data_IF_625331487800
#
_entry.id   IF_625331487800
#
_cell.length_a   1.000
_cell.length_b   1.000
_cell.length_c   1.000
_cell.angle_alpha   90.00
_cell.angle_beta   90.00
_cell.angle_gamma   90.00
#
_symmetry.space_group_name_H-M   'P 1'
#
loop_
_entity.id
_entity.type
_entity.pdbx_description
1 polymer ?
#
# COMPACT_ATOMS: atom_id res chain seq x y z
N UNK A 1 -18.99 6.68 0.53
CA UNK A 1 -17.84 7.31 -0.48
C UNK A 1 -19.23 8.47 -1.79
N UNK A 2 -19.90 7.53 -2.51
CA UNK A 2 -20.45 8.16 -3.46
C UNK A 2 -21.44 9.13 -3.38
N UNK A 3 -22.36 8.68 -2.15
CA UNK A 3 -23.16 9.51 -1.67
C UNK A 3 -23.01 11.09 -0.76
N UNK A 4 -21.35 10.94 -0.34
CA UNK A 4 -20.84 12.18 -0.08
C UNK A 4 -20.47 13.17 -0.54
N UNK A 5 -21.44 14.40 -0.68
CA UNK A 5 -21.26 15.82 -1.62
C UNK A 5 -19.67 16.02 -1.16
N UNK A 6 -18.60 16.64 -2.18
CA UNK A 6 -17.20 16.92 -1.64
C UNK A 6 -16.40 16.31 -1.76
N UNK A 7 -16.44 14.62 -1.65
CA UNK A 7 -15.58 13.46 -1.19
C UNK A 7 -14.57 14.21 -2.45
N UNK A 8 -13.40 14.12 -2.96
CA UNK A 8 -12.81 14.11 -3.90
C UNK A 8 -11.43 13.23 -4.03
N UNK A 9 -10.89 12.59 -2.33
CA UNK A 9 -9.75 12.32 -2.01
C UNK A 9 -10.38 10.19 -1.08
N UNK A 10 -10.56 9.59 -1.85
CA UNK A 10 -10.37 7.97 -0.96
C UNK A 10 -8.62 8.08 -0.69
N UNK A 11 -8.53 7.53 0.60
CA UNK A 11 -7.20 7.54 1.11
C UNK A 11 -6.89 6.71 2.20
N UNK A 12 -6.69 5.27 1.21
CA UNK A 12 -6.03 3.75 1.51
C UNK A 12 -4.91 3.80 1.97
N UNK A 13 -4.95 3.05 3.02
CA UNK A 13 -3.62 2.81 4.14
C UNK A 13 -3.80 1.50 4.74
N UNK A 14 -2.44 0.53 5.10
CA UNK A 14 -2.82 -0.75 5.66
C UNK A 14 -1.25 -1.21 5.94
N UNK A 15 -1.13 -2.16 6.56
CA UNK A 15 0.12 -2.68 6.08
C UNK A 15 0.98 -3.56 5.33
N UNK A 16 1.64 -3.84 5.41
CA UNK A 16 2.39 -4.53 4.06
C UNK A 16 1.49 -6.07 3.89
N UNK A 17 1.55 -5.85 2.76
CA UNK A 17 0.45 -7.36 1.92
C UNK A 17 -0.84 -7.34 2.31
N UNK A 18 -1.41 -6.64 2.99
CA UNK A 18 -2.85 -6.31 3.59
C UNK A 18 -3.51 -6.56 1.95
N UNK A 19 -3.33 -6.04 0.92
CA UNK A 19 -4.37 -6.12 -0.22
C UNK A 19 -4.79 -4.40 -0.62
N UNK A 20 -3.86 -3.57 -0.02
CA UNK A 20 -4.11 -2.13 -1.04
C UNK A 20 -4.67 -2.05 -1.89
N UNK A 21 -3.80 -2.55 -3.45
CA UNK A 21 -3.99 -2.23 -4.18
C UNK A 21 -4.67 -2.97 -4.75
N UNK A 22 -5.10 -3.99 -4.57
CA UNK A 22 -6.27 -4.95 -4.93
C UNK A 22 -7.64 -4.44 -4.49
N UNK A 23 -7.27 -3.71 -3.22
CA UNK A 23 -8.74 -2.80 -2.49
C UNK A 23 -9.39 -1.92 -3.53
N UNK A 24 -8.06 -1.15 -4.02
CA UNK A 24 -7.84 0.33 -4.71
C UNK A 24 -8.70 0.08 -6.03
N UNK A 25 -8.48 -0.97 -6.79
CA UNK A 25 -8.65 -1.45 -8.15
C UNK A 25 -10.53 -1.42 -7.81
N UNK A 26 -10.42 -2.65 -7.07
CA UNK A 26 -12.09 -3.34 -7.09
C UNK A 26 -13.01 -2.28 -6.59
N UNK A 27 -12.89 -1.23 -5.72
CA UNK A 27 -13.29 -0.04 -5.41
C UNK A 27 -13.57 1.29 -6.31
N UNK A 28 -12.55 1.47 -6.85
CA UNK A 28 -12.59 2.00 -7.95
C UNK A 28 -13.69 1.64 -9.26
N UNK A 29 -13.68 0.08 -9.53
CA UNK A 29 -15.12 -0.45 -10.35
C UNK A 29 -16.26 -0.44 -9.98
N UNK A 30 -16.28 0.05 -8.56
CA UNK A 30 -18.07 -0.07 -7.04
C UNK A 30 -17.81 1.47 -7.66
N UNK A 31 -16.45 2.70 -7.36
CA UNK A 31 -17.37 4.12 -7.62
C UNK A 31 -17.74 4.27 -9.29
N UNK A 32 -16.90 3.55 -10.82
CA UNK A 32 -17.70 3.45 -11.34
C UNK A 32 -19.01 3.25 -11.75
N UNK A 33 -19.45 2.12 -11.41
CA UNK A 33 -21.00 1.70 -11.07
C UNK A 33 -21.77 2.68 -10.51
N UNK A 34 -21.08 3.53 -9.36
CA UNK A 34 -21.92 4.45 -8.77
C UNK A 34 -22.00 5.90 -9.86
N UNK A 35 -21.48 6.21 -10.79
CA UNK A 35 -21.10 7.70 -11.81
C UNK A 35 -20.39 8.66 -11.13
N UNK A 36 -19.21 7.79 -10.76
CA UNK A 36 -18.11 8.64 -10.36
C UNK A 36 -17.03 8.32 -11.16
N UNK A 37 -15.98 8.50 -11.43
CA UNK A 37 -14.66 8.33 -12.24
C UNK A 37 -13.84 8.15 -11.41
N UNK A 38 -13.14 6.94 -11.21
CA UNK A 38 -12.08 7.00 -9.97
C UNK A 38 -10.75 7.23 -11.01
N UNK A 39 -9.58 7.65 -9.95
CA UNK A 39 -8.35 7.57 -10.59
C UNK A 39 -7.00 6.72 -9.43
N UNK A 40 -7.27 5.75 -9.85
CA UNK A 40 -6.15 4.81 -9.26
C UNK A 40 -5.05 5.72 -8.96
N UNK A 41 -3.92 5.75 -7.78
CA UNK A 41 -2.65 6.07 -7.17
C UNK A 41 -2.03 5.87 -6.18
N UNK A 42 -1.07 5.40 -6.26
CA UNK A 42 -0.09 5.19 -5.95
C UNK A 42 0.84 6.30 -5.23
N UNK A 43 1.01 5.92 -3.81
CA UNK A 43 1.80 6.68 -3.16
C UNK A 43 3.53 6.32 -3.52
N UNK A 44 3.41 5.09 -3.70
CA UNK A 44 4.82 4.84 -4.23
C UNK A 44 5.52 5.33 -4.87
N UNK A 45 4.75 6.28 -6.39
CA UNK A 45 5.20 6.81 -7.09
C UNK A 45 5.79 8.04 -6.78
N UNK A 46 5.71 8.70 -5.65
CA UNK A 46 6.18 9.69 -4.83
C UNK A 46 7.23 9.59 -3.99
N UNK A 47 7.70 8.11 -4.23
CA UNK A 47 9.16 8.11 -4.02
C UNK A 47 10.12 8.94 -4.20
N UNK A 48 11.15 9.33 -3.24
CA UNK A 48 12.38 10.07 -3.33
C UNK A 48 13.25 9.32 -4.55
N UNK A 49 14.27 10.13 -5.26
CA UNK A 49 15.30 9.34 -5.86
C UNK A 49 16.19 8.67 -4.72
N UNK A 50 16.49 6.76 -4.50
CA UNK A 50 16.75 6.39 -3.53
C UNK A 50 18.00 6.33 -2.86
N UNK A 51 19.01 7.64 -3.61
CA UNK A 51 20.12 8.13 -2.85
C UNK A 51 19.83 9.53 -1.89
N UNK A 52 18.45 9.77 -1.99
CA UNK A 52 18.12 10.18 -0.88
C UNK A 52 17.00 9.59 0.03
N UNK A 53 17.44 8.47 -0.04
CA UNK A 53 16.26 7.71 1.11
C UNK A 53 16.54 7.96 2.16
N UNK A 54 16.31 8.29 3.22
CA UNK A 54 16.58 8.48 4.44
C UNK A 54 16.79 6.96 4.89
N UNK A 55 17.83 6.59 6.07
CA UNK A 55 18.37 5.32 6.61
C UNK A 55 17.81 5.48 8.08
N UNK A 56 17.64 3.89 8.77
CA UNK A 56 17.22 3.59 9.82
C UNK A 56 18.07 3.20 11.09
N UNK A 57 18.67 2.98 11.54
CA UNK A 57 19.32 3.18 12.83
C UNK A 57 19.97 1.75 12.41
N UNK A 58 20.40 1.07 11.75
CA UNK A 58 21.81 0.14 11.40
C UNK A 58 21.69 0.48 9.90
N UNK A 59 21.86 1.57 9.64
CA UNK A 59 22.18 2.47 8.28
C UNK A 59 21.62 1.69 7.12
N UNK A 60 20.65 1.17 7.43
CA UNK A 60 19.99 0.61 5.94
C UNK A 60 18.97 1.73 5.50
N UNK A 61 18.28 1.95 4.47
CA UNK A 61 17.62 2.66 3.47
C UNK A 61 16.62 2.40 4.52
N UNK A 62 15.43 3.45 4.76
CA UNK A 62 14.06 3.30 5.53
C UNK A 62 13.23 3.73 4.22
N UNK A 63 12.52 2.87 3.71
CA UNK A 63 11.57 2.97 2.61
C UNK A 63 10.29 2.66 3.19
N UNK A 64 9.98 2.72 4.77
CA UNK A 64 8.75 2.90 5.66
C UNK A 64 8.31 4.35 6.80
N UNK A 65 9.32 5.06 6.43
CA UNK A 65 9.38 6.19 6.90
C UNK A 65 8.61 7.39 6.00
N UNK A 66 8.27 8.30 6.26
CA UNK A 66 7.13 9.29 5.51
C UNK A 66 8.50 9.80 5.04
N UNK A 67 9.55 10.68 5.03
CA UNK A 67 10.49 11.17 4.60
C UNK A 67 10.94 10.71 3.24
N UNK A 68 10.59 9.09 3.18
CA UNK A 68 11.04 8.80 1.59
C UNK A 68 10.64 9.16 0.82
N UNK A 69 9.47 9.97 1.13
CA UNK A 69 8.30 10.14 0.37
C UNK A 69 8.34 11.82 -0.17
N UNK A 70 8.38 12.29 -1.33
CA UNK A 70 8.08 13.73 -1.89
C UNK A 70 6.94 14.24 -0.91
N UNK A 71 6.75 14.96 0.09
CA UNK A 71 5.52 15.14 0.34
C UNK A 71 4.87 16.54 0.02
N UNK A 72 6.32 17.26 -0.18
CA UNK A 72 5.95 18.29 -0.91
C UNK A 72 5.46 18.23 -2.09
N UNK A 73 5.90 17.98 -3.42
CA UNK A 73 5.42 17.31 -4.48
C UNK A 73 4.11 16.46 -4.64
N UNK A 74 3.58 15.88 -3.79
CA UNK A 74 2.51 15.37 -3.39
C UNK A 74 1.44 16.22 -3.04
N UNK A 75 1.88 17.39 -2.25
CA UNK A 75 0.56 18.23 -2.06
C UNK A 75 0.19 18.90 -3.06
N UNK A 76 1.75 19.53 -3.46
CA UNK A 76 1.81 20.66 -4.55
C UNK A 76 0.93 19.96 -5.97
N UNK A 77 1.07 18.44 -5.87
CA UNK A 77 0.18 18.35 -7.35
C UNK A 77 -1.26 17.94 -6.54
N UNK A 78 -1.12 17.41 -5.96
CA UNK A 78 -3.29 17.35 -5.04
C UNK A 78 -3.84 18.17 -5.25
N UNK A 79 -2.86 19.65 -4.75
CA UNK A 79 -3.51 20.89 -4.34
C UNK A 79 -4.13 21.38 -6.23
N UNK A 80 -2.98 21.42 -6.90
CA UNK A 80 -3.46 22.00 -8.70
C UNK A 80 -4.40 20.88 -9.29
N UNK A 81 -4.53 19.66 -8.88
CA UNK A 81 -5.46 18.58 -9.11
C UNK A 81 -6.70 18.90 -8.08
N UNK A 82 -7.20 19.42 -7.12
CA UNK A 82 -8.52 20.22 -7.08
C UNK A 82 -8.74 21.59 -7.57
N UNK A 83 -7.89 22.07 -7.72
CA UNK A 83 -8.05 23.76 -8.44
C UNK A 83 -8.37 23.68 -10.16
N UNK A 84 -8.12 21.90 -10.53
CA UNK A 84 -8.97 21.65 -11.59
C UNK A 84 -7.83 21.69 -12.37
N UNK A 85 -6.24 22.06 -12.73
CA UNK A 85 -5.26 22.06 -12.87
C UNK A 85 -4.95 21.17 -13.59
N UNK A 86 -4.57 21.09 -15.03
CA UNK A 86 -3.46 19.50 -15.66
C UNK A 86 -1.85 19.31 -15.04
N UNK A 87 -1.78 18.15 -14.52
CA UNK A 87 -0.47 17.61 -13.73
C UNK A 87 -0.09 16.84 -14.21
N UNK A 88 1.25 16.82 -14.51
CA UNK A 88 2.06 15.17 -14.63
C UNK A 88 2.36 14.32 -13.93
N UNK A 89 1.91 13.10 -13.80
CA UNK A 89 2.25 12.55 -12.87
C UNK A 89 3.46 11.73 -12.98
N UNK A 90 3.58 11.88 -11.50
CA UNK A 90 5.33 10.98 -11.58
C UNK A 90 4.68 9.09 -11.90
N UNK A 91 6.07 8.91 -11.85
CA UNK A 91 6.11 7.04 -11.68
C UNK A 91 7.52 6.93 -11.15
N UNK A 92 7.70 6.03 -9.86
CA UNK A 92 8.83 5.34 -9.26
C UNK A 92 9.26 4.21 -9.88
N UNK A 93 10.20 4.05 -10.59
CA UNK A 93 10.67 2.85 -11.18
C UNK A 93 11.74 2.27 -9.94
N UNK A 94 11.37 1.48 -9.79
CA UNK A 94 12.14 0.45 -8.23
C UNK A 94 13.32 -0.28 -9.00
N UNK A 95 13.00 -0.58 -10.11
CA UNK A 95 14.66 -0.92 -10.82
C UNK A 95 15.84 -0.21 -10.77
N UNK A 96 15.53 0.88 -11.39
CA UNK A 96 17.02 2.19 -11.05
C UNK A 96 16.92 2.86 -10.05
N UNK A 97 15.47 2.99 -9.00
CA UNK A 97 15.52 3.54 -7.81
C UNK A 97 15.17 5.01 -7.84
N UNK A 98 14.59 5.58 -9.04
CA UNK A 98 14.29 6.80 -9.22
C UNK A 98 12.88 7.54 -9.97
N UNK A 99 12.48 8.64 -10.06
CA UNK A 99 11.16 9.36 -10.53
C UNK A 99 11.34 9.87 -12.00
N UNK A 100 10.00 9.08 -12.44
CA UNK A 100 9.86 9.47 -13.50
C UNK A 100 8.69 9.99 -14.24
N UNK A 101 8.98 11.05 -15.06
CA UNK A 101 7.65 11.34 -15.55
C UNK A 101 7.56 10.33 -17.46
N UNK A 102 6.44 10.30 -17.44
CA UNK A 102 6.44 9.30 -18.62
C UNK A 102 5.09 9.96 -19.49
N UNK A 103 4.70 11.16 -18.97
CA UNK A 103 3.38 12.00 -19.91
C UNK A 103 2.28 11.38 -19.28
N UNK A 104 2.41 11.00 -18.46
CA UNK A 104 1.17 10.61 -18.31
C UNK A 104 0.23 11.73 -16.98
N UNK A 105 -0.46 12.63 -17.66
CA UNK A 105 -1.30 13.66 -17.14
C UNK A 105 -2.64 13.64 -16.53
N UNK A 106 -2.86 14.32 -15.94
CA UNK A 106 -4.30 13.83 -14.96
C UNK A 106 -4.94 15.31 -14.89
N UNK A 107 -6.47 15.27 -15.00
CA UNK A 107 -7.18 16.68 -14.78
C UNK A 107 -8.39 16.26 -14.05
N UNK A 108 -8.88 16.67 -12.58
CA UNK A 108 -9.64 16.31 -12.44
C UNK A 108 -10.68 17.19 -12.90
N UNK A 109 -12.35 16.52 -13.02
CA UNK A 109 -13.63 17.29 -13.14
C UNK A 109 -14.62 16.84 -11.85
N UNK A 110 -15.60 17.37 -12.42
CA UNK A 110 -16.65 17.24 -11.24
C UNK A 110 -17.03 15.75 -10.86
N UNK A 111 -17.02 15.21 -11.17
CA UNK A 111 -17.54 14.02 -10.67
C UNK A 111 -16.18 12.50 -10.96
N UNK A 112 -15.08 13.19 -11.22
CA UNK A 112 -13.53 12.47 -10.69
C UNK A 112 -13.19 12.73 -9.11
N UNK A 113 -12.52 11.29 -8.85
CA UNK A 113 -12.28 11.02 -7.68
C UNK A 113 -10.71 10.37 -7.32
N UNK A 114 -10.01 10.66 -6.78
CA UNK A 114 -8.64 10.30 -6.58
C UNK A 114 -8.80 9.56 -5.89
N UNK A 115 -8.22 7.79 -5.86
CA UNK A 115 -7.78 6.21 -4.75
C UNK A 115 -6.29 6.67 -4.73
N UNK A 116 -6.34 7.10 -3.49
CA UNK A 116 -4.85 7.30 -3.36
C UNK A 116 -4.47 6.10 -2.47
N UNK A 117 -3.73 5.05 -2.57
CA UNK A 117 -3.27 3.99 -1.47
C UNK A 117 -1.72 4.03 -1.21
N UNK A 118 -1.31 3.61 -0.21
CA UNK A 118 -0.26 4.03 0.44
C UNK A 118 -0.12 3.20 2.11
N UNK A 119 1.43 3.18 2.33
CA UNK A 119 1.27 3.48 3.91
C UNK A 119 0.83 4.08 4.82
N UNK A 120 1.06 5.55 4.08
CA UNK A 120 1.43 6.85 4.71
C UNK A 120 -0.14 7.33 4.29
N UNK A 121 -1.29 6.88 3.94
CA UNK A 121 -2.55 7.28 3.17
C UNK A 121 -3.26 7.46 4.35
N UNK A 122 -3.39 7.22 6.06
CA UNK A 122 -3.87 7.83 7.10
C UNK A 122 -3.17 9.03 7.67
N UNK A 123 -2.24 9.56 7.31
CA UNK A 123 -1.14 10.19 7.99
C UNK A 123 -1.47 11.43 7.55
N UNK A 124 -1.73 12.28 8.75
CA UNK A 124 -2.26 13.49 8.09
C UNK A 124 -1.04 14.57 7.90
N UNK A 125 0.18 14.55 8.07
CA UNK A 125 1.29 15.15 7.54
C UNK A 125 1.72 14.59 6.47
N UNK A 126 1.39 14.01 5.65
CA UNK A 126 1.17 13.11 4.17
C UNK A 126 0.13 14.32 3.29
N UNK A 127 -0.96 14.93 3.95
CA UNK A 127 -2.25 15.20 3.09
C UNK A 127 -2.10 16.89 3.80
N UNK A 128 -1.69 17.06 4.23
CA UNK A 128 -1.71 18.56 5.01
C UNK A 128 -2.31 19.96 4.40
N UNK A 129 -1.89 19.81 2.95
CA UNK A 129 -2.77 20.87 2.23
C UNK A 129 -4.13 20.88 1.97
N UNK A 130 -4.60 19.49 2.02
CA UNK A 130 -5.70 18.60 1.52
C UNK A 130 -7.05 19.17 2.65
N UNK A 131 -8.24 19.75 2.23
CA UNK A 131 -9.29 19.77 3.18
C UNK A 131 -9.53 18.42 3.41
N UNK A 132 -10.51 18.61 5.00
CA UNK A 132 -10.48 17.53 5.51
C UNK A 132 -11.78 16.81 4.88
N UNK A 133 -12.44 17.43 5.00
CA UNK A 133 -13.99 17.10 4.17
C UNK A 133 -13.93 16.41 3.02
N UNK A 134 -12.85 17.01 2.30
CA UNK A 134 -12.36 16.45 0.68
C UNK A 134 -12.06 15.16 0.93
N UNK A 135 -11.75 14.31 1.91
CA UNK A 135 -10.97 12.72 2.44
C UNK A 135 -11.64 12.08 2.88
N UNK A 136 -12.09 10.81 2.41
CA UNK A 136 -12.34 9.53 3.01
C UNK A 136 -11.22 8.96 3.24
N UNK A 137 -11.04 8.23 4.35
CA UNK A 137 -9.75 7.07 5.30
C UNK A 137 -10.15 5.82 5.33
N UNK A 138 -9.87 5.08 4.36
CA UNK A 138 -10.24 3.53 4.64
C UNK A 138 -8.51 2.92 5.03
N UNK A 139 -8.80 2.23 6.18
CA UNK A 139 -7.76 1.12 6.67
C UNK A 139 -8.30 -0.04 5.91
N UNK A 140 -6.99 -0.67 5.62
CA UNK A 140 -7.45 -2.17 5.18
C UNK A 140 -5.83 -2.76 5.91
N UNK A 141 -6.47 -4.17 6.71
CA UNK A 141 -5.83 -5.46 7.20
C UNK A 141 -6.37 -6.55 6.94
N UNK A 142 -5.59 -7.35 6.84
CA UNK A 142 -6.13 -9.16 6.24
C UNK A 142 -6.22 -9.79 7.96
N UNK A 143 -7.25 -9.59 8.35
CA UNK A 143 -7.84 -9.82 10.04
C UNK A 143 -8.73 -11.31 9.70
N UNK A 144 -7.30 -12.11 10.29
CA UNK A 144 -7.58 -13.69 9.94
C UNK A 144 -8.06 -13.62 11.44
N UNK A 145 -9.44 -14.52 11.32
CA UNK A 145 -10.24 -15.63 12.29
C UNK A 145 -10.32 -16.54 12.50
N UNK A 146 -9.33 -16.95 11.07
CA UNK A 146 -9.17 -18.82 11.59
C UNK A 146 -8.45 -19.24 12.83
N UNK A 147 -8.43 -20.60 12.53
CA UNK A 147 -7.44 -21.28 13.88
C UNK A 147 -6.61 -22.42 12.97
N UNK A 148 -5.64 -22.44 13.19
CA UNK A 148 -5.16 -23.55 12.47
C UNK A 148 -5.65 -25.09 13.02
N UNK A 149 -5.41 -24.86 14.36
CA UNK A 149 -6.08 -25.98 15.30
C UNK A 149 -6.74 -25.54 16.30
N UNK A 150 -7.13 -26.37 17.53
CA UNK A 150 -8.28 -26.16 18.61
C UNK A 150 -7.55 -24.72 19.43
N UNK A 151 -6.30 -24.78 19.36
CA UNK A 151 -6.00 -23.85 20.65
C UNK A 151 -4.84 -22.68 19.82
N UNK A 152 -4.50 -22.74 18.40
CA UNK A 152 -3.85 -21.81 18.10
C UNK A 152 -4.29 -21.17 16.77
N UNK A 153 -4.67 -19.89 16.84
CA UNK A 153 -5.15 -18.77 15.92
C UNK A 153 -4.09 -18.35 14.80
N UNK A 154 -4.34 -18.46 13.55
CA UNK A 154 -3.74 -17.92 12.54
C UNK A 154 -3.35 -16.14 12.82
N UNK A 155 -2.23 -15.93 13.14
CA UNK A 155 -1.43 -14.87 13.22
C UNK A 155 -1.57 -14.07 12.11
N UNK A 156 -2.46 -12.45 11.96
CA UNK A 156 -2.70 -11.56 11.04
C UNK A 156 -1.32 -11.51 10.16
N UNK A 157 -0.42 -11.15 10.84
CA UNK A 157 0.89 -11.14 10.51
C UNK A 157 1.69 -12.08 9.84
N UNK A 158 1.21 -13.41 10.25
CA UNK A 158 1.92 -14.49 9.92
C UNK A 158 1.46 -14.65 8.18
N UNK A 159 0.27 -14.78 8.26
CA UNK A 159 -1.13 -14.54 6.86
C UNK A 159 -0.24 -13.50 5.89
N UNK A 160 0.18 -12.23 6.67
CA UNK A 160 0.63 -11.30 5.24
C UNK A 160 2.10 -11.34 5.20
N UNK A 161 3.13 -11.86 6.20
CA UNK A 161 3.95 -13.25 5.59
C UNK A 161 3.33 -14.04 4.47
N UNK A 162 3.17 -14.80 4.41
CA UNK A 162 3.08 -15.75 3.55
C UNK A 162 2.17 -14.84 2.14
N UNK A 163 1.09 -14.16 1.90
CA UNK A 163 1.28 -13.01 0.95
C UNK A 163 2.39 -12.52 0.54
N UNK A 164 3.38 -12.07 1.52
CA UNK A 164 4.30 -11.33 0.82
C UNK A 164 5.49 -12.21 0.29
N UNK A 165 6.11 -13.32 0.52
CA UNK A 165 6.15 -14.04 0.07
C UNK A 165 5.68 -14.43 -0.98
N UNK A 166 4.98 -14.97 -1.46
CA UNK A 166 4.47 -15.59 -2.82
C UNK A 166 4.03 -14.13 -4.05
N UNK A 167 3.87 -12.89 -3.38
CA UNK A 167 3.96 -11.82 -4.25
C UNK A 167 5.43 -11.29 -4.57
N UNK A 168 6.42 -11.49 -3.66
CA UNK A 168 7.56 -11.16 -4.29
C UNK A 168 8.35 -12.08 -4.75
N UNK A 169 8.27 -12.98 -4.75
CA UNK A 169 8.31 -13.97 -5.95
C UNK A 169 8.16 -14.03 -6.99
N UNK A 170 6.29 -13.51 -7.04
CA UNK A 170 6.35 -13.27 -8.57
C UNK A 170 6.40 -12.09 -8.94
N UNK A 171 6.80 -10.86 -8.35
CA UNK A 171 6.43 -9.57 -9.05
C UNK A 171 7.98 -9.08 -9.08
N UNK A 172 8.31 -9.14 -7.51
CA UNK A 172 9.66 -8.85 -7.36
C UNK A 172 10.82 -9.38 -7.34
N UNK A 173 10.96 -10.79 -7.97
CA UNK A 173 11.62 -11.73 -7.54
C UNK A 173 12.97 -11.88 -7.08
N UNK A 174 12.39 -11.35 -5.76
CA UNK A 174 12.98 -11.52 -4.33
C UNK A 174 12.35 -12.81 -3.85
N UNK A 175 13.73 -13.79 -3.31
CA UNK A 175 13.35 -15.12 -3.01
C UNK A 175 12.69 -15.36 -1.13
N UNK A 176 11.76 -16.41 -1.02
CA UNK A 176 11.16 -16.40 0.67
C UNK A 176 11.89 -16.08 1.30
N UNK A 177 13.87 -16.97 1.49
CA UNK A 177 14.57 -16.46 2.48
C UNK A 177 14.59 -14.63 2.79
N UNK A 178 14.87 -13.97 1.79
CA UNK A 178 15.17 -12.29 1.61
C UNK A 178 14.20 -11.64 2.05
N UNK A 179 12.23 -12.52 2.10
CA UNK A 179 11.37 -11.68 2.01
C UNK A 179 11.65 -12.24 3.72
N UNK A 180 12.04 -13.00 4.53
CA UNK A 180 11.84 -13.34 5.68
C UNK A 180 12.89 -12.97 6.19
N UNK A 181 14.08 -12.40 6.10
CA UNK A 181 14.83 -11.60 6.87
C UNK A 181 14.61 -10.47 6.76
N UNK A 182 13.98 -9.30 5.51
CA UNK A 182 13.42 -7.89 5.50
C UNK A 182 12.19 -7.90 6.86
N UNK A 183 11.59 -9.41 6.96
CA UNK A 183 10.16 -8.44 7.70
C UNK A 183 10.47 -7.73 8.81
N UNK A 184 11.20 -8.43 10.03
CA UNK A 184 10.86 -7.89 10.74
C UNK A 184 11.26 -6.03 10.77
N UNK A 185 12.16 -5.25 9.77
CA UNK A 185 11.90 -4.07 9.69
C UNK A 185 10.85 -3.40 9.11
N UNK A 186 9.99 -4.71 7.81
CA UNK A 186 8.81 -3.82 7.52
C UNK A 186 7.70 -4.18 9.01
N UNK A 187 8.19 -5.02 9.47
CA UNK A 187 7.11 -4.86 10.79
C UNK A 187 7.34 -3.76 11.97
N UNK A 188 8.58 -3.02 12.38
CA UNK A 188 8.95 -1.87 12.75
C UNK A 188 8.23 -0.45 12.22
N UNK A 189 8.77 -0.72 10.78
CA UNK A 189 7.95 0.35 9.66
C UNK A 189 6.13 0.68 9.74
N UNK A 190 5.66 -0.63 10.40
CA UNK A 190 4.55 -0.79 10.34
C UNK A 190 3.78 -0.33 12.08
N UNK A 191 4.41 -0.53 12.99
CA UNK A 191 4.39 -0.03 14.10
C UNK A 191 4.42 1.30 14.34
N UNK A 192 5.93 1.92 13.90
CA UNK A 192 6.15 3.41 13.74
C UNK A 192 4.91 3.84 13.06
N UNK A 193 4.16 3.79 11.66
CA UNK A 193 4.53 4.44 10.19
C UNK A 193 2.88 4.36 10.08
N UNK A 194 1.97 3.14 10.47
CA UNK A 194 0.96 2.53 10.38
C UNK A 194 -0.06 3.01 11.47
N UNK A 195 -0.04 1.59 12.20
CA UNK A 195 -0.67 1.41 13.05
C UNK A 195 -1.01 2.50 14.39
N UNK A 196 -0.26 3.85 14.39
CA UNK A 196 -0.51 4.62 15.44
C UNK A 196 -1.94 5.63 14.54
N UNK A 197 -2.11 5.10 12.79
CA UNK A 197 -3.09 6.13 12.11
C UNK A 197 -4.26 5.70 12.37
N UNK A 198 -4.18 4.13 12.44
CA UNK A 198 -5.41 3.34 12.29
C UNK A 198 -6.88 4.03 12.74
N UNK A 199 -6.90 4.58 14.03
CA UNK A 199 -8.23 4.92 14.72
C UNK A 199 -8.68 6.79 13.83
N UNK A 200 -7.47 7.20 12.87
CA UNK A 200 -8.14 7.68 12.07
C UNK A 200 -8.84 7.72 10.61
N UNK A 201 -8.94 6.48 10.45
CA UNK A 201 -9.88 5.84 9.29
C UNK A 201 -11.32 6.05 9.52
N UNK A 202 -12.19 6.55 8.54
CA UNK A 202 -13.70 6.61 8.32
C UNK A 202 -14.13 4.91 8.69
N UNK A 203 -13.36 4.07 7.80
CA UNK A 203 -13.93 2.78 7.95
C UNK A 203 -12.86 1.88 7.70
N UNK A 204 -12.88 0.55 8.66
CA UNK A 204 -11.93 -0.11 8.43
C UNK A 204 -12.45 -1.54 7.44
N UNK A 205 -12.12 -2.17 6.61
CA UNK A 205 -12.04 -3.15 5.93
C UNK A 205 -11.07 -4.62 6.25
N UNK A 206 -11.48 -5.44 6.20
CA UNK A 206 -11.37 -6.99 6.69
C UNK A 206 -10.51 -7.48 4.84
N UNK A 207 -9.47 -7.56 4.73
CA UNK A 207 -9.38 -8.20 3.74
C UNK A 207 -8.66 -9.76 3.41
N UNK A 208 -9.31 -10.34 4.29
CA UNK A 208 -8.80 -11.91 4.67
C UNK A 208 -9.51 -12.41 3.99
N UNK A 209 -9.42 -13.43 3.28
CA UNK A 209 -10.33 -14.46 2.64
C UNK A 209 -10.56 -15.71 3.68
N UNK A 210 -11.39 -16.26 3.67
CA UNK A 210 -11.55 -17.78 4.65
C UNK A 210 -10.70 -18.89 3.94
N UNK A 211 -10.92 -19.09 2.54
CA UNK A 211 -10.00 -20.31 1.86
C UNK A 211 -8.41 -19.92 1.48
N UNK A 212 -8.13 -18.26 1.76
CA UNK A 212 -7.09 -18.15 1.46
C UNK A 212 -5.36 -18.90 1.24
N UNK A 213 -5.76 -19.52 2.76
CA UNK A 213 -4.24 -20.30 3.16
C UNK A 213 -4.18 -21.25 2.67
N UNK A 214 -5.53 -21.99 2.27
CA UNK A 214 -5.40 -22.96 1.62
C UNK A 214 -4.61 -23.05 0.36
N UNK A 215 -4.98 -21.71 0.13
CA UNK A 215 -4.56 -21.73 -1.58
C UNK A 215 -2.72 -21.07 -1.64
N UNK A 216 -2.21 -20.26 -0.96
CA UNK A 216 -1.56 -19.86 -0.31
C UNK A 216 -0.31 -20.45 -0.11
N UNK A 217 -0.57 -22.01 0.97
CA UNK A 217 -0.10 -23.10 0.79
C UNK A 217 0.66 -23.14 -0.01
N UNK A 218 0.27 -24.09 -0.90
CA UNK A 218 0.69 -24.34 -2.06
C UNK A 218 1.88 -23.33 -2.38
N UNK A 219 1.25 -22.72 -3.14
CA UNK A 219 2.35 -21.25 -3.43
C UNK A 219 3.77 -20.98 -2.80
N UNK A 220 3.33 -21.34 -1.28
CA UNK A 220 4.46 -21.09 -0.25
C UNK A 220 5.41 -22.33 -0.04
N UNK A 221 5.02 -23.43 0.25
CA UNK A 221 5.70 -24.34 0.58
C UNK A 221 6.63 -24.81 -1.04
N UNK A 222 6.32 -24.69 -2.15
CA UNK A 222 7.01 -24.67 -3.55
C UNK A 222 8.11 -23.47 -3.34
N UNK A 223 8.29 -22.44 -3.14
CA UNK A 223 9.12 -21.46 -2.68
C UNK A 223 10.44 -21.72 -1.85
N UNK A 224 9.26 -22.40 -0.83
CA UNK A 224 10.50 -22.39 0.53
C UNK A 224 11.33 -23.78 0.46
N UNK A 225 10.49 -24.79 -0.72
CA UNK A 225 11.62 -26.06 -0.75
C UNK A 225 12.66 -26.03 -2.10
N UNK A 226 12.09 -24.99 -3.04
CA UNK A 226 13.27 -24.45 -4.01
C UNK A 226 14.26 -23.78 -3.46
N UNK A 227 14.42 -23.15 -2.54
CA UNK A 227 15.73 -22.32 -1.69
C UNK A 227 16.11 -23.43 -0.52
N UNK A 228 15.93 -24.51 0.00
CA UNK A 228 16.29 -25.76 0.69
C UNK A 228 17.67 -26.18 -0.09
N UNK A 229 18.53 -26.38 0.12
CA UNK A 229 19.66 -27.07 -0.75
C UNK A 229 18.82 -28.71 -0.73
N UNK A 230 18.50 -29.08 -1.91
CA UNK A 230 18.55 -30.81 -1.75
C UNK A 230 19.42 -31.48 -1.22
N UNK A 231 19.19 -31.91 0.30
CA UNK A 231 19.87 -32.56 0.95
C UNK A 231 20.28 -34.51 0.00
N UNK A 232 21.37 -34.74 -0.07
CA UNK A 232 21.64 -36.09 -0.85
C UNK A 232 21.27 -36.54 0.13
N UNK A 233 20.13 -37.69 -0.02
CA UNK A 233 20.02 -39.29 0.14
C UNK A 233 20.95 -40.25 0.72
#
# INVERSE_FOLDING_TARGET
IAAKKGIKFVMIAGPSSSGKTTFSNRLSIQLLAKGRKPHPISLDDYYDDRERCPRDADGNLDFECLEALDVRQFNEDMTRLLAGEKVDMPSFNFKTGKREYRGRTLQLKENDILVIEGIHGLNDKLSYTLPAESKFKIYISALTQLNIDEHNPLSTTDCRLLRRIVRDARTRGTTAQETIAMWKSVRRGEEKNIFPFQDSADVMFNSALLYEVAVLKVYALSLIHISEPTRPY
#
